data_IF_398731254179
#
_entry.id   IF_398731254179
#
_cell.length_a   1.000
_cell.length_b   1.000
_cell.length_c   1.000
_cell.angle_alpha   90.00
_cell.angle_beta   90.00
_cell.angle_gamma   90.00
#
_symmetry.space_group_name_H-M   'P 1'
#
loop_
_entity.id
_entity.type
_entity.pdbx_description
1 polymer ?
#
# COMPACT_ATOMS: atom_id res chain seq x y z
N UNK A 1 -16.28 -8.69 15.09
CA UNK A 1 -16.01 -8.05 16.11
C UNK A 1 -14.32 -7.92 16.01
N UNK A 2 -13.26 -7.15 15.69
CA UNK A 2 -11.76 -7.78 15.38
C UNK A 2 -11.35 -6.92 16.96
N UNK A 3 -10.90 -8.12 17.25
CA UNK A 3 -10.13 -7.44 18.74
C UNK A 3 -9.26 -6.51 18.32
N UNK A 4 -9.03 -5.17 18.72
CA UNK A 4 -8.14 -4.43 18.57
C UNK A 4 -6.91 -4.74 19.78
N UNK A 5 -5.46 -4.83 19.12
CA UNK A 5 -4.64 -5.17 20.38
C UNK A 5 -4.30 -3.91 21.19
N UNK A 6 -5.14 -3.62 22.15
CA UNK A 6 -4.66 -2.45 23.59
C UNK A 6 -3.10 -2.36 23.20
N UNK A 7 -2.59 -1.08 23.13
CA UNK A 7 -1.24 -0.77 22.70
C UNK A 7 -0.94 0.11 24.25
N UNK A 8 0.63 -0.08 24.85
CA UNK A 8 0.67 -0.08 26.15
C UNK A 8 0.33 1.48 26.49
N UNK A 9 0.61 2.39 25.17
CA UNK A 9 0.23 4.19 25.43
C UNK A 9 -1.27 4.47 25.56
N UNK A 10 -1.73 3.90 25.45
CA UNK A 10 -3.43 3.52 25.39
C UNK A 10 -3.71 3.94 27.45
N UNK A 11 -3.28 3.33 28.42
CA UNK A 11 -3.47 3.13 29.92
C UNK A 11 -2.66 4.38 30.28
N UNK A 12 -3.74 5.00 31.10
CA UNK A 12 -3.49 6.36 32.02
C UNK A 12 -2.27 6.39 32.65
N UNK A 13 -1.69 5.27 33.08
CA UNK A 13 -0.40 5.13 33.97
C UNK A 13 0.82 4.57 32.80
N UNK A 14 0.72 4.94 31.68
CA UNK A 14 1.87 5.00 30.45
C UNK A 14 3.10 6.13 31.10
N UNK A 15 4.23 5.75 31.19
CA UNK A 15 5.62 6.26 31.62
C UNK A 15 6.58 6.65 30.45
N UNK A 16 5.25 6.11 29.07
CA UNK A 16 6.27 6.45 27.98
C UNK A 16 7.38 5.45 27.72
N UNK A 17 8.05 5.42 26.19
CA UNK A 17 8.99 4.12 25.85
C UNK A 17 10.25 4.38 26.59
N UNK A 18 10.82 3.23 27.33
CA UNK A 18 12.11 2.96 27.06
C UNK A 18 12.84 3.01 25.78
N UNK A 19 14.43 3.34 25.64
CA UNK A 19 15.12 3.65 24.59
C UNK A 19 14.95 2.03 23.41
N UNK A 20 15.41 0.93 24.79
CA UNK A 20 15.77 -0.66 24.04
C UNK A 20 13.95 -0.84 23.25
N UNK A 21 12.97 -0.47 23.90
CA UNK A 21 11.23 -0.38 23.32
C UNK A 21 11.57 0.30 22.16
N UNK A 22 12.19 0.92 22.05
CA UNK A 22 11.72 1.91 20.70
C UNK A 22 12.81 1.40 19.52
N UNK A 23 13.68 1.03 20.39
CA UNK A 23 14.51 0.30 19.10
C UNK A 23 14.36 -1.22 18.28
N UNK A 24 13.63 -1.58 19.25
CA UNK A 24 12.61 -3.04 19.22
C UNK A 24 11.53 -3.03 18.63
N UNK A 25 10.31 -1.75 18.26
CA UNK A 25 9.79 -1.83 17.51
C UNK A 25 10.07 -1.06 16.98
N UNK A 26 11.04 -0.12 16.11
CA UNK A 26 11.87 -0.27 14.73
C UNK A 26 12.40 -0.92 14.29
N UNK A 27 13.19 -1.97 15.17
CA UNK A 27 13.67 -3.22 14.66
C UNK A 27 12.42 -4.33 14.09
N UNK A 28 11.46 -4.28 14.79
CA UNK A 28 10.08 -5.17 14.31
C UNK A 28 9.61 -4.88 13.44
N UNK A 29 9.53 -3.34 12.96
CA UNK A 29 8.93 -2.73 11.80
C UNK A 29 9.47 -2.82 10.79
N UNK A 30 10.54 -2.49 10.87
CA UNK A 30 12.00 -2.95 9.85
C UNK A 30 11.58 -4.05 8.68
N UNK A 31 11.60 -5.69 10.03
CA UNK A 31 11.34 -6.49 9.52
C UNK A 31 10.29 -6.94 8.71
N UNK A 32 8.82 -6.32 9.48
CA UNK A 32 7.64 -6.62 8.91
C UNK A 32 7.44 -5.99 6.96
N UNK A 33 8.30 -4.40 7.44
CA UNK A 33 8.25 -4.05 6.04
C UNK A 33 9.14 -4.83 4.51
N UNK A 34 9.96 -5.11 5.18
CA UNK A 34 11.18 -6.05 4.53
C UNK A 34 10.50 -7.74 4.15
N UNK A 35 9.87 -7.86 4.84
CA UNK A 35 8.51 -9.10 4.55
C UNK A 35 7.31 -9.25 3.76
N UNK A 36 7.15 -7.69 3.86
CA UNK A 36 6.13 -7.18 3.17
C UNK A 36 6.45 -6.97 1.70
N UNK A 37 7.80 -6.59 1.46
CA UNK A 37 8.18 -5.88 -0.14
C UNK A 37 8.53 -7.35 -0.43
N UNK A 38 9.12 -8.37 0.22
CA UNK A 38 9.59 -9.59 -0.70
C UNK A 38 8.20 -10.68 -1.14
N UNK A 39 6.77 -9.95 0.04
CA UNK A 39 6.02 -11.03 -0.59
C UNK A 39 5.58 -10.19 -2.31
N UNK A 40 5.71 -8.77 -1.79
CA UNK A 40 5.35 -8.27 -2.89
C UNK A 40 5.85 -8.23 -4.16
N UNK A 41 7.41 -8.16 -4.07
CA UNK A 41 8.62 -8.65 -5.65
C UNK A 41 8.01 -10.29 -5.65
N UNK A 42 7.56 -10.72 -5.30
CA UNK A 42 7.25 -12.33 -5.41
C UNK A 42 6.07 -12.04 -6.13
N UNK A 43 4.84 -11.34 -5.70
CA UNK A 43 3.08 -11.24 -6.61
C UNK A 43 3.80 -10.81 -7.75
N UNK A 44 4.55 -10.03 -8.18
CA UNK A 44 5.13 -9.03 -9.04
C UNK A 44 5.69 -9.91 -10.65
N UNK A 45 6.69 -11.00 -9.80
CA UNK A 45 7.39 -12.04 -10.81
C UNK A 45 6.25 -12.80 -11.30
N UNK A 46 5.43 -13.62 -10.21
CA UNK A 46 4.34 -14.62 -10.74
C UNK A 46 3.72 -13.68 -12.01
N UNK A 47 3.02 -12.59 -11.58
CA UNK A 47 2.34 -11.53 -12.63
C UNK A 47 3.23 -11.35 -13.76
N UNK A 48 4.29 -11.62 -13.86
CA UNK A 48 5.31 -11.75 -15.08
C UNK A 48 5.62 -13.31 -15.73
N UNK A 49 5.08 -13.90 -15.15
CA UNK A 49 5.27 -15.39 -15.28
C UNK A 49 4.21 -15.89 -15.82
N UNK A 50 2.82 -15.32 -16.07
CA UNK A 50 1.42 -15.64 -16.80
C UNK A 50 1.78 -14.78 -18.12
N UNK A 51 2.40 -15.49 -19.21
CA UNK A 51 1.70 -15.03 -20.35
C UNK A 51 0.85 -14.17 -20.75
N UNK A 52 0.52 -13.10 -21.53
CA UNK A 52 -0.22 -11.74 -21.52
C UNK A 52 -1.10 -12.94 -22.80
N UNK A 53 -1.76 -13.86 -22.59
CA UNK A 53 -2.91 -14.26 -23.64
C UNK A 53 -4.47 -14.02 -23.62
N UNK A 54 -4.76 -13.37 -24.53
CA UNK A 54 -6.49 -13.29 -24.66
C UNK A 54 -6.93 -11.32 -23.53
N UNK A 55 -6.90 -10.45 -24.53
CA UNK A 55 -7.80 -9.46 -24.62
C UNK A 55 -8.56 -8.89 -23.46
N UNK A 56 -7.88 -9.15 -22.04
CA UNK A 56 -8.70 -8.39 -21.33
C UNK A 56 -8.00 -7.94 -20.34
N UNK A 57 -7.41 -6.60 -20.50
CA UNK A 57 -5.92 -5.82 -19.81
C UNK A 57 -5.79 -6.43 -18.64
N UNK A 58 -4.04 -6.35 -18.56
CA UNK A 58 -3.72 -6.57 -16.84
C UNK A 58 -4.37 -5.36 -15.75
N UNK A 59 -4.77 -4.32 -16.20
CA UNK A 59 -5.98 -3.39 -15.97
C UNK A 59 -6.84 -4.33 -14.73
N UNK A 60 -7.75 -4.57 -15.10
CA UNK A 60 -8.78 -5.66 -14.95
C UNK A 60 -8.54 -6.32 -13.44
N UNK A 61 -6.89 -7.18 -13.97
CA UNK A 61 -6.52 -7.71 -13.04
C UNK A 61 -5.63 -7.43 -11.44
N UNK A 62 -5.73 -6.47 -11.47
CA UNK A 62 -4.79 -5.35 -10.73
C UNK A 62 -5.95 -4.92 -9.81
N UNK A 63 -6.96 -4.05 -10.51
CA UNK A 63 -7.65 -3.73 -10.01
C UNK A 63 -8.93 -4.38 -9.42
N UNK A 64 -9.16 -5.59 -10.09
CA UNK A 64 -9.83 -6.99 -8.78
C UNK A 64 -8.88 -7.13 -7.81
N UNK A 65 -7.53 -6.98 -7.62
CA UNK A 65 -6.98 -7.16 -6.72
C UNK A 65 -7.13 -5.80 -4.99
N UNK A 66 -7.32 -4.89 -5.76
CA UNK A 66 -7.27 -3.49 -5.19
C UNK A 66 -8.73 -3.55 -4.29
N UNK A 67 -8.85 -3.48 -2.69
CA UNK A 67 -10.01 -2.80 -2.21
C UNK A 67 -10.78 -1.82 -3.19
N UNK A 68 -11.87 -1.40 -2.82
CA UNK A 68 -12.84 -0.70 -4.03
C UNK A 68 -12.02 1.46 -3.31
N UNK A 69 -11.36 1.19 -2.37
CA UNK A 69 -10.53 2.56 -1.56
C UNK A 69 -9.74 2.91 -2.28
N UNK A 70 -8.76 1.70 -2.60
CA UNK A 70 -7.50 1.72 -3.29
C UNK A 70 -7.72 2.41 -4.78
N UNK A 71 -8.94 1.73 -5.04
CA UNK A 71 -9.24 1.97 -6.99
C UNK A 71 -9.82 3.18 -6.75
N UNK A 72 -10.31 3.98 -5.58
CA UNK A 72 -10.98 5.61 -5.74
C UNK A 72 -9.64 6.24 -5.94
N UNK A 73 -8.95 6.27 -4.21
CA UNK A 73 -7.80 6.77 -4.42
C UNK A 73 -6.46 7.17 -5.55
N UNK A 74 -6.19 5.72 -6.22
CA UNK A 74 -5.31 5.40 -7.47
C UNK A 74 -5.93 6.24 -8.52
N UNK A 75 -7.27 6.33 -9.09
CA UNK A 75 -8.31 6.96 -10.17
C UNK A 75 -8.09 8.47 -9.38
N UNK A 76 -8.31 8.73 -8.52
CA UNK A 76 -8.52 10.33 -7.96
C UNK A 76 -7.07 10.88 -7.99
N UNK A 77 -5.51 9.71 -7.89
CA UNK A 77 -4.65 10.68 -7.82
C UNK A 77 -3.97 10.55 -9.42
N UNK A 78 -4.45 9.73 -10.40
CA UNK A 78 -4.17 9.96 -11.81
C UNK A 78 -5.03 10.45 -12.36
N UNK A 79 -6.31 10.37 -12.18
CA UNK A 79 -7.00 11.78 -12.72
C UNK A 79 -6.56 13.27 -12.66
N UNK A 80 -6.36 13.68 -11.77
CA UNK A 80 -5.78 14.83 -11.47
C UNK A 80 -4.65 15.05 -11.70
N UNK A 81 -3.66 14.60 -11.77
CA UNK A 81 -2.35 14.59 -12.80
C UNK A 81 -2.74 14.47 -14.22
N UNK A 82 -3.57 13.71 -14.68
CA UNK A 82 -3.86 13.55 -16.36
C UNK A 82 -4.96 14.84 -16.50
N UNK A 83 -5.95 15.43 -15.75
CA UNK A 83 -6.56 16.55 -15.83
C UNK A 83 -5.57 18.24 -15.90
N UNK A 84 -4.63 18.29 -14.91
CA UNK A 84 -3.31 18.67 -15.11
C UNK A 84 -2.94 18.64 -16.40
N UNK A 85 -2.26 17.74 -17.19
CA UNK A 85 -1.13 17.56 -18.31
C UNK A 85 -2.65 18.21 -18.96
N UNK A 86 -3.73 17.77 -19.47
CA UNK A 86 -4.76 18.08 -20.55
C UNK A 86 -5.48 19.49 -20.19
N UNK A 87 -5.12 19.58 -19.21
CA UNK A 87 -5.47 21.87 -19.13
C UNK A 87 -4.28 22.34 -19.90
N UNK A 88 -3.31 21.98 -19.67
CA UNK A 88 -1.99 22.35 -20.36
C UNK A 88 -2.07 23.04 -21.75
N UNK A 89 -2.45 21.04 -22.02
CA UNK A 89 -2.40 21.39 -23.68
C UNK A 89 -3.32 21.78 -24.50
N UNK A 90 -4.48 21.98 -23.46
CA UNK A 90 -6.01 22.81 -23.58
C UNK A 90 -5.24 24.02 -23.76
N UNK A 91 -4.16 24.77 -23.39
CA UNK A 91 -4.02 26.36 -23.49
C UNK A 91 -2.96 26.63 -24.07
N UNK A 92 -2.68 26.22 -25.06
CA UNK A 92 -1.68 26.17 -26.18
C UNK A 92 -2.60 26.10 -27.26
#
# INVERSE_FOLDING_TARGET
MSTAKELPHEKAEWKGYTLDELRYMRAYTAARIEISRDRLKRNFTGLKKVNPVKSGGMLGKVLGTLSYLDIALVTFRLGSKAFKVMRWFKRK
#
